data_IF_789938729371
#
_entry.id   IF_789938729371
#
_cell.length_a   1.000
_cell.length_b   1.000
_cell.length_c   1.000
_cell.angle_alpha   90.00
_cell.angle_beta   90.00
_cell.angle_gamma   90.00
#
_symmetry.space_group_name_H-M   'P 1'
#
loop_
_entity.id
_entity.type
_entity.pdbx_description
1 polymer ?
#
# COMPACT_ATOMS: atom_id res chain seq x y z
N UNK A 1 -10.60 -15.91 -13.15
CA UNK A 1 -11.92 -15.66 -12.65
C UNK A 1 -11.70 -14.82 -11.31
N UNK A 2 -11.55 -13.81 -11.73
CA UNK A 2 -11.85 -12.65 -9.81
C UNK A 2 -13.01 -12.63 -9.81
N UNK A 3 -13.41 -12.87 -8.35
CA UNK A 3 -14.27 -13.09 -7.92
C UNK A 3 -14.13 -11.87 -6.49
N UNK A 4 -15.15 -10.90 -7.29
CA UNK A 4 -15.14 -9.42 -6.25
C UNK A 4 -15.85 -9.98 -4.87
N UNK A 5 -15.68 -9.40 -3.35
CA UNK A 5 -16.54 -9.75 -2.27
C UNK A 5 -16.99 -8.58 -1.47
N UNK A 6 -18.16 -7.99 -2.05
CA UNK A 6 -18.52 -6.76 -1.49
C UNK A 6 -19.42 -7.36 0.20
N UNK A 7 -19.06 -6.95 1.39
CA UNK A 7 -19.93 -7.15 2.94
C UNK A 7 -20.99 -5.58 3.46
N UNK A 8 -21.96 -6.72 3.58
CA UNK A 8 -23.19 -5.43 4.03
C UNK A 8 -22.70 -5.24 5.85
N UNK A 9 -21.54 -4.40 6.40
CA UNK A 9 -21.80 -4.71 7.42
C UNK A 9 -22.78 -4.15 8.22
N UNK A 10 -23.62 -3.49 7.48
CA UNK A 10 -24.94 -2.81 8.57
C UNK A 10 -26.09 -3.70 8.35
N UNK A 11 -26.72 -3.92 9.25
CA UNK A 11 -27.84 -4.61 9.85
C UNK A 11 -28.99 -5.19 8.85
N UNK A 12 -28.91 -6.67 8.43
CA UNK A 12 -30.44 -6.97 8.19
C UNK A 12 -31.13 -6.99 7.08
N UNK A 13 -30.93 -6.18 5.88
CA UNK A 13 -31.77 -6.15 4.85
C UNK A 13 -31.27 -7.11 3.73
N UNK A 14 -31.99 -8.16 3.11
CA UNK A 14 -31.90 -9.06 1.93
C UNK A 14 -32.49 -8.31 0.94
N UNK A 15 -31.95 -8.67 -0.40
CA UNK A 15 -32.72 -7.74 -1.73
C UNK A 15 -31.45 -8.26 -2.46
N UNK A 16 -32.07 -9.09 -3.68
CA UNK A 16 -31.27 -10.09 -4.81
C UNK A 16 -31.75 -9.12 -5.80
N UNK A 17 -30.81 -8.45 -6.45
CA UNK A 17 -31.38 -8.60 -8.04
C UNK A 17 -30.08 -9.12 -8.35
N UNK A 18 -30.39 -9.74 -9.55
CA UNK A 18 -29.48 -10.76 -10.39
C UNK A 18 -29.11 -9.96 -11.17
N UNK A 19 -28.15 -8.82 -11.81
CA UNK A 19 -27.55 -8.53 -12.67
C UNK A 19 -26.46 -9.49 -13.41
N UNK A 20 -27.04 -9.75 -14.37
CA UNK A 20 -26.22 -10.84 -15.89
C UNK A 20 -24.82 -9.80 -16.15
N UNK A 21 -23.72 -9.91 -15.51
CA UNK A 21 -22.84 -9.45 -15.63
C UNK A 21 -22.00 -10.64 -16.36
N UNK A 22 -20.83 -10.44 -17.98
CA UNK A 22 -19.86 -11.45 -17.95
C UNK A 22 -19.22 -12.04 -16.90
N UNK A 23 -18.94 -11.41 -15.76
CA UNK A 23 -18.45 -11.61 -15.03
C UNK A 23 -19.12 -11.99 -13.50
N UNK A 24 -18.94 -13.14 -12.86
CA UNK A 24 -19.48 -13.38 -11.75
C UNK A 24 -18.70 -12.84 -10.26
N UNK A 25 -20.06 -11.93 -10.04
CA UNK A 25 -19.66 -11.82 -8.53
C UNK A 25 -20.27 -12.80 -7.20
N UNK A 26 -19.37 -12.89 -6.42
CA UNK A 26 -20.04 -13.85 -5.37
C UNK A 26 -19.97 -13.25 -3.69
N UNK A 27 -20.83 -13.37 -3.33
CA UNK A 27 -21.29 -12.68 -1.84
C UNK A 27 -20.50 -13.89 -0.71
N UNK A 28 -19.49 -13.92 -0.12
CA UNK A 28 -19.22 -14.89 0.76
C UNK A 28 -19.39 -14.48 2.37
N UNK A 29 -19.55 -15.15 3.39
CA UNK A 29 -20.52 -15.03 5.04
C UNK A 29 -18.69 -15.91 5.46
N UNK A 30 -18.45 -15.34 6.75
CA UNK A 30 -17.51 -15.15 8.01
C UNK A 30 -17.29 -16.97 8.00
N UNK A 31 -15.85 -17.08 8.70
CA UNK A 31 -15.41 -18.72 9.21
C UNK A 31 -14.63 -18.43 10.48
N UNK A 32 -14.70 -19.09 11.47
CA UNK A 32 -14.32 -18.78 13.05
C UNK A 32 -12.91 -19.64 13.44
N UNK A 33 -11.76 -19.52 13.92
CA UNK A 33 -11.13 -19.71 15.00
C UNK A 33 -9.89 -20.16 15.39
N UNK A 34 -8.54 -20.22 15.60
CA UNK A 34 -7.80 -20.86 16.31
C UNK A 34 -6.81 -20.13 17.01
N UNK A 35 -6.55 -21.06 17.82
CA UNK A 35 -5.62 -20.26 19.69
C UNK A 35 -4.13 -21.12 19.36
N UNK A 36 -3.01 -20.38 20.29
CA UNK A 36 -1.62 -20.79 20.73
C UNK A 36 -1.10 -20.39 21.30
N UNK A 37 -0.02 -21.25 22.60
CA UNK A 37 0.86 -20.47 23.39
C UNK A 37 2.06 -21.33 23.52
N UNK A 38 3.42 -20.77 23.52
CA UNK A 38 4.89 -21.62 23.89
C UNK A 38 5.91 -20.89 25.03
N UNK A 39 6.32 -21.78 25.70
CA UNK A 39 7.39 -21.27 26.60
C UNK A 39 8.91 -21.49 25.78
N UNK A 40 9.67 -20.12 26.65
CA UNK A 40 10.86 -19.58 26.35
C UNK A 40 11.90 -20.28 26.02
N UNK A 41 13.03 -19.54 25.11
CA UNK A 41 14.50 -20.18 24.65
C UNK A 41 15.54 -19.07 24.76
N UNK A 42 17.06 -19.29 24.74
CA UNK A 42 18.36 -18.41 24.49
C UNK A 42 19.41 -19.06 23.30
N UNK A 43 18.91 -18.24 22.04
CA UNK A 43 20.17 -17.71 21.44
C UNK A 43 19.89 -17.09 20.12
N UNK A 44 20.39 -16.06 19.85
CA UNK A 44 19.74 -14.70 18.52
C UNK A 44 20.84 -15.71 17.40
N UNK A 45 19.54 -15.86 16.32
CA UNK A 45 19.75 -15.68 14.58
C UNK A 45 18.79 -15.41 13.86
N UNK A 46 19.12 -15.30 12.32
CA UNK A 46 17.94 -15.14 11.39
C UNK A 46 18.12 -16.29 10.83
N UNK A 47 17.36 -17.11 10.39
CA UNK A 47 16.94 -18.00 9.40
C UNK A 47 15.53 -18.00 8.87
N UNK A 48 16.47 -18.27 7.12
CA UNK A 48 15.57 -18.53 5.94
C UNK A 48 14.75 -20.16 6.15
N UNK A 49 14.12 -20.50 6.84
CA UNK A 49 13.29 -21.42 6.89
C UNK A 49 12.48 -21.78 5.42
N UNK A 50 12.00 -23.15 5.03
CA UNK A 50 10.90 -23.72 3.88
C UNK A 50 9.67 -24.57 4.71
N UNK A 51 8.67 -23.38 4.91
CA UNK A 51 7.77 -24.17 5.56
C UNK A 51 6.74 -25.41 5.18
N UNK A 52 7.33 -26.79 6.06
CA UNK A 52 6.71 -28.01 5.11
C UNK A 52 4.94 -27.59 5.06
N UNK A 53 5.10 -28.21 3.99
CA UNK A 53 3.47 -28.22 2.96
C UNK A 53 3.26 -26.70 2.87
N UNK A 54 4.25 -25.83 2.23
CA UNK A 54 4.01 -24.58 1.36
C UNK A 54 5.57 -24.94 0.57
N UNK A 55 5.33 -24.25 -0.73
CA UNK A 55 6.57 -23.85 -1.17
C UNK A 55 6.69 -22.28 -1.42
N UNK A 56 6.65 -22.23 0.04
CA UNK A 56 7.48 -20.69 0.09
C UNK A 56 8.15 -20.48 1.48
N UNK A 57 9.00 -19.34 1.43
CA UNK A 57 10.16 -19.53 1.89
C UNK A 57 9.62 -18.55 2.86
N UNK A 58 10.15 -18.32 4.35
CA UNK A 58 9.87 -17.99 4.95
C UNK A 58 11.04 -16.80 5.73
N UNK A 59 10.87 -15.56 6.20
CA UNK A 59 11.70 -14.88 6.94
C UNK A 59 11.36 -14.72 8.57
N UNK A 60 11.93 -15.74 9.00
CA UNK A 60 12.61 -15.95 10.74
C UNK A 60 13.91 -14.99 11.38
N UNK A 61 12.72 -14.22 11.91
CA UNK A 61 14.06 -13.53 13.42
C UNK A 61 13.82 -14.22 14.82
N UNK A 62 14.87 -14.32 15.13
CA UNK A 62 14.49 -14.97 16.38
C UNK A 62 15.09 -13.88 17.67
N UNK A 63 14.25 -13.78 18.36
CA UNK A 63 14.56 -12.33 19.75
C UNK A 63 14.59 -13.77 20.64
N UNK A 64 15.16 -13.01 21.88
CA UNK A 64 15.56 -13.84 23.00
C UNK A 64 14.41 -14.54 23.68
N UNK A 65 13.50 -14.46 22.87
CA UNK A 65 11.97 -14.91 23.72
C UNK A 65 11.02 -15.86 22.60
N UNK A 66 11.79 -16.27 21.59
CA UNK A 66 11.21 -17.14 20.71
C UNK A 66 11.53 -16.51 19.41
N UNK A 67 11.61 -17.41 18.67
CA UNK A 67 11.15 -17.21 16.76
C UNK A 67 10.04 -16.45 16.83
N UNK A 68 10.26 -15.36 16.23
CA UNK A 68 9.10 -14.55 15.27
C UNK A 68 9.30 -14.21 14.07
N UNK A 69 8.41 -15.07 13.53
CA UNK A 69 7.91 -15.02 11.84
C UNK A 69 7.88 -13.34 11.55
N UNK A 70 8.41 -13.22 10.72
CA UNK A 70 8.48 -11.67 9.94
C UNK A 70 7.55 -11.62 9.14
N UNK A 71 7.25 -12.85 8.38
CA UNK A 71 6.68 -12.96 6.58
C UNK A 71 7.25 -13.83 5.96
N UNK A 72 6.21 -14.10 5.01
CA UNK A 72 6.34 -15.40 4.02
C UNK A 72 6.80 -14.39 2.56
N UNK A 73 7.47 -15.24 2.08
CA UNK A 73 7.95 -14.87 1.10
C UNK A 73 7.43 -15.61 -0.20
N UNK A 74 5.84 -15.40 -0.44
CA UNK A 74 5.01 -15.87 -1.78
C UNK A 74 4.86 -14.75 -2.63
N UNK A 75 5.41 -14.22 -3.21
CA UNK A 75 4.46 -13.06 -4.51
C UNK A 75 3.55 -12.41 -4.34
N UNK A 76 2.99 -12.14 -3.74
CA UNK A 76 2.10 -10.83 -2.91
C UNK A 76 1.63 -11.36 -1.38
N UNK A 77 1.71 -10.16 -0.52
CA UNK A 77 1.45 -9.74 0.38
C UNK A 77 -0.36 -9.13 0.46
N UNK A 78 -0.78 -10.76 0.55
CA UNK A 78 -2.42 -10.80 0.82
C UNK A 78 -2.66 -10.06 1.85
N UNK A 79 -3.23 -9.01 1.72
CA UNK A 79 -4.23 -8.32 2.71
C UNK A 79 -5.13 -9.13 3.92
N UNK A 80 -4.82 -10.25 3.61
CA UNK A 80 -5.86 -11.19 4.74
C UNK A 80 -5.37 -11.27 6.44
N UNK A 81 -4.15 -10.66 6.59
CA UNK A 81 -3.65 -10.53 7.76
C UNK A 81 -3.61 -9.30 8.14
N UNK A 82 -4.53 -8.84 8.56
CA UNK A 82 -5.12 -7.48 9.84
C UNK A 82 -4.27 -7.96 11.11
N UNK A 83 -3.72 -6.75 11.05
CA UNK A 83 -3.33 -5.95 12.28
C UNK A 83 -3.24 -7.07 13.97
N UNK A 84 -1.57 -7.04 14.23
CA UNK A 84 -1.29 -5.79 13.96
C UNK A 84 0.59 -6.71 13.69
N UNK A 85 1.98 -6.02 12.77
CA UNK A 85 2.58 -6.48 12.55
C UNK A 85 3.52 -6.36 13.63
N UNK A 86 4.60 -7.90 14.40
CA UNK A 86 5.31 -7.32 15.32
C UNK A 86 6.02 -5.87 14.94
N UNK A 87 5.59 -5.03 15.72
CA UNK A 87 6.21 -3.92 16.22
C UNK A 87 7.73 -4.26 16.99
N UNK A 88 8.62 -4.17 16.10
CA UNK A 88 10.35 -4.33 17.04
C UNK A 88 10.31 -3.09 17.44
N UNK A 89 10.04 -2.97 18.90
CA UNK A 89 10.38 -1.78 19.41
C UNK A 89 11.97 -1.59 19.87
N UNK A 90 13.20 -1.09 19.48
CA UNK A 90 14.42 -1.27 19.23
C UNK A 90 14.45 -0.38 20.96
N UNK A 91 15.73 -0.75 21.61
CA UNK A 91 15.60 -0.30 22.96
C UNK A 91 15.69 1.10 23.10
N UNK A 92 15.36 1.98 22.07
CA UNK A 92 15.53 3.62 22.02
C UNK A 92 13.97 4.13 21.90
N UNK A 93 12.87 3.35 21.75
CA UNK A 93 11.27 3.26 21.61
C UNK A 93 11.24 3.31 20.05
N UNK A 94 12.10 3.08 18.83
CA UNK A 94 11.70 3.27 17.52
C UNK A 94 10.43 2.27 16.99
N UNK A 95 9.41 2.09 16.55
CA UNK A 95 8.79 1.36 16.27
C UNK A 95 9.81 0.86 14.53
N UNK A 96 9.72 -0.30 14.45
CA UNK A 96 10.29 -0.58 13.38
C UNK A 96 9.54 -1.68 12.67
N UNK A 97 9.32 -1.56 11.01
CA UNK A 97 8.26 -2.37 10.32
C UNK A 97 9.07 -2.91 9.16
N UNK A 98 9.12 -4.03 8.48
CA UNK A 98 9.35 -4.61 7.19
C UNK A 98 8.22 -4.02 6.52
N UNK A 99 8.34 -3.50 4.90
CA UNK A 99 7.85 -2.85 4.29
C UNK A 99 7.49 -3.72 3.05
N UNK A 100 8.84 -4.45 2.79
CA UNK A 100 8.70 -5.68 1.46
C UNK A 100 10.31 -6.48 1.73
N UNK A 101 10.13 -7.45 0.49
CA UNK A 101 11.59 -7.19 -0.21
C UNK A 101 11.40 -7.40 -1.63
N UNK A 102 12.59 -6.56 -1.93
CA UNK A 102 12.48 -6.14 -3.32
C UNK A 102 13.83 -6.74 -3.62
N UNK A 103 14.15 -6.78 -5.42
CA UNK A 103 15.90 -7.38 -5.87
C UNK A 103 16.21 -6.09 -6.01
N UNK A 104 17.16 -5.49 -5.76
CA UNK A 104 18.26 -4.87 -6.29
C UNK A 104 19.15 -4.82 -7.79
N UNK A 105 19.05 -4.25 -8.88
CA UNK A 105 19.85 -4.29 -9.66
C UNK A 105 21.12 -4.59 -9.11
N UNK A 106 22.08 -3.70 -8.44
CA UNK A 106 23.36 -3.58 -7.55
C UNK A 106 23.31 -4.79 -6.67
N UNK A 107 23.78 -6.31 -7.46
CA UNK A 107 23.82 -7.49 -6.81
C UNK A 107 22.69 -8.62 -7.10
N UNK A 108 21.81 -8.71 -7.50
CA UNK A 108 21.15 -9.45 -7.45
C UNK A 108 20.29 -9.90 -7.01
N UNK A 109 20.44 -9.88 -5.74
CA UNK A 109 20.05 -10.31 -4.46
C UNK A 109 19.25 -10.29 -3.78
N UNK A 110 17.83 -10.28 -3.41
CA UNK A 110 16.62 -9.86 -3.09
C UNK A 110 17.05 -9.57 -1.07
N UNK A 111 16.60 -7.86 -1.38
CA UNK A 111 17.07 -7.37 0.19
C UNK A 111 15.99 -7.01 0.68
N UNK A 112 15.61 -7.06 2.05
CA UNK A 112 14.43 -6.51 3.08
C UNK A 112 14.61 -4.96 3.49
N UNK A 113 13.76 -4.17 3.01
CA UNK A 113 13.83 -2.60 3.55
C UNK A 113 13.17 -2.98 4.48
N UNK A 114 13.38 -2.16 5.72
CA UNK A 114 13.32 -1.42 7.04
C UNK A 114 13.05 -0.38 7.18
N UNK A 115 11.52 0.57 7.85
CA UNK A 115 11.82 1.66 8.19
C UNK A 115 11.14 1.74 9.27
N UNK A 116 11.56 3.01 10.35
CA UNK A 116 11.45 3.11 11.68
C UNK A 116 10.95 4.78 11.51
N UNK A 117 10.14 5.07 12.47
CA UNK A 117 9.97 6.92 12.68
C UNK A 117 10.18 7.27 13.86
N UNK A 118 11.05 7.82 13.83
CA UNK A 118 11.72 9.01 15.60
C UNK A 118 10.60 8.88 16.25
N UNK A 119 10.67 9.53 17.77
CA UNK A 119 9.88 9.54 18.78
C UNK A 119 8.71 10.42 18.18
N UNK A 120 9.10 11.51 17.98
CA UNK A 120 8.73 12.80 16.91
C UNK A 120 7.80 12.85 16.26
N UNK A 121 8.55 11.79 15.09
CA UNK A 121 7.78 11.45 13.64
C UNK A 121 8.09 12.53 12.54
N UNK A 122 9.54 12.97 12.45
CA UNK A 122 10.25 14.00 11.79
C UNK A 122 11.36 13.10 11.37
N UNK A 123 11.42 12.02 11.43
CA UNK A 123 12.39 11.31 10.58
C UNK A 123 11.77 9.80 10.62
N UNK A 124 12.08 9.70 9.09
CA UNK A 124 11.94 8.04 8.92
C UNK A 124 13.31 7.48 8.38
N UNK A 125 13.64 6.81 9.63
CA UNK A 125 15.24 5.82 9.14
C UNK A 125 14.57 4.75 8.61
N UNK A 126 15.59 4.71 6.83
CA UNK A 126 14.99 3.41 6.11
C UNK A 126 16.48 2.34 6.33
N UNK A 127 16.18 1.20 6.47
CA UNK A 127 17.91 0.22 6.38
C UNK A 127 16.95 -0.60 5.08
N UNK A 128 18.23 -0.83 4.18
CA UNK A 128 18.24 -2.23 3.53
C UNK A 128 18.93 -3.39 3.65
N UNK A 129 18.54 -4.78 3.97
CA UNK A 129 19.44 -5.77 4.25
C UNK A 129 19.25 -6.69 3.72
N UNK A 130 20.67 -7.53 3.10
CA UNK A 130 20.25 -8.53 2.08
C UNK A 130 19.67 -9.71 2.87
N UNK A 131 18.67 -10.52 2.15
CA UNK A 131 17.68 -10.93 2.87
C UNK A 131 18.79 -12.45 3.36
N UNK A 132 19.66 -12.98 2.39
CA UNK A 132 20.18 -14.29 2.53
C UNK A 132 21.14 -14.17 4.39
N UNK A 133 22.09 -12.87 4.28
CA UNK A 133 22.87 -12.72 5.31
C UNK A 133 22.57 -11.72 6.48
N UNK A 134 21.81 -10.85 5.89
CA UNK A 134 21.12 -9.51 7.13
C UNK A 134 22.18 -8.48 6.86
N UNK A 135 23.21 -8.69 5.88
CA UNK A 135 23.88 -7.61 5.98
C UNK A 135 23.51 -6.25 5.62
N UNK A 136 23.65 -4.89 5.98
CA UNK A 136 23.29 -3.43 5.97
C UNK A 136 23.75 -3.39 4.78
N UNK A 137 23.22 -3.40 3.68
CA UNK A 137 23.42 -2.38 2.15
C UNK A 137 23.41 -0.95 1.94
N UNK A 138 22.37 -0.70 2.97
CA UNK A 138 22.12 0.91 2.49
C UNK A 138 21.21 1.95 3.97
N UNK A 139 21.27 2.46 4.30
CA UNK A 139 21.19 3.12 5.64
C UNK A 139 20.78 4.55 5.24
N UNK A 140 19.54 5.15 5.45
CA UNK A 140 19.48 7.03 5.70
C UNK A 140 18.43 7.17 6.23
N UNK A 141 18.38 8.52 6.30
CA UNK A 141 17.46 9.36 7.40
C UNK A 141 16.45 10.34 6.09
N UNK A 142 15.22 10.18 6.61
CA UNK A 142 14.28 10.75 5.45
C UNK A 142 14.05 11.70 6.34
N UNK A 143 13.06 13.07 6.10
CA UNK A 143 12.20 14.42 6.71
C UNK A 143 11.09 13.45 6.37
N UNK A 144 9.90 13.34 7.45
CA UNK A 144 8.87 13.05 6.75
C UNK A 144 7.85 14.20 6.34
N UNK A 145 7.65 15.02 7.45
CA UNK A 145 6.85 16.25 7.45
C UNK A 145 7.06 17.53 7.88
N UNK A 146 6.59 18.61 8.35
CA UNK A 146 6.47 19.60 9.38
C UNK A 146 5.92 19.71 10.57
N UNK A 147 5.47 19.74 11.45
CA UNK A 147 4.65 19.91 12.80
C UNK A 147 3.79 21.07 11.98
N UNK A 148 2.61 21.49 11.23
CA UNK A 148 2.12 22.61 11.00
C UNK A 148 1.11 22.72 12.66
N UNK A 149 0.69 21.89 13.29
CA UNK A 149 -0.66 22.15 13.93
C UNK A 149 0.01 22.34 15.23
N UNK A 150 1.75 22.41 15.61
CA UNK A 150 1.93 23.22 16.86
C UNK A 150 2.50 22.03 17.85
N UNK A 151 2.05 20.58 17.57
CA UNK A 151 1.67 19.79 18.76
C UNK A 151 2.85 19.44 19.36
N UNK A 152 4.02 19.93 18.59
CA UNK A 152 5.83 19.23 18.67
C UNK A 152 5.54 17.83 17.96
N UNK A 153 4.43 17.13 17.53
CA UNK A 153 4.66 15.87 16.60
C UNK A 153 4.18 15.82 15.10
N UNK A 154 5.08 15.34 14.55
CA UNK A 154 4.73 15.03 12.96
C UNK A 154 3.43 13.77 12.79
N UNK A 155 1.86 14.40 12.74
CA UNK A 155 0.78 13.37 12.77
C UNK A 155 0.43 12.78 11.51
N UNK A 156 1.41 12.43 10.85
CA UNK A 156 1.67 11.88 9.49
C UNK A 156 2.03 10.65 9.45
N UNK A 157 2.04 9.71 8.91
CA UNK A 157 2.65 8.60 8.72
C UNK A 157 2.93 8.18 7.32
N UNK A 158 4.26 7.01 7.35
CA UNK A 158 4.69 6.34 6.00
C UNK A 158 5.06 5.30 6.06
N UNK A 159 4.76 5.17 4.34
CA UNK A 159 5.29 3.58 4.32
C UNK A 159 6.47 3.27 2.86
N UNK A 160 7.45 2.44 2.57
CA UNK A 160 7.80 2.13 1.76
C UNK A 160 6.99 0.95 0.95
N UNK A 161 6.42 1.41 0.02
CA UNK A 161 5.07 0.82 -1.09
C UNK A 161 6.08 -0.21 -1.97
N UNK A 162 7.62 0.26 -2.62
CA UNK A 162 8.19 -0.21 -3.89
C UNK A 162 9.01 0.25 -4.14
N UNK A 163 9.59 -0.63 -5.59
CA UNK A 163 10.91 0.32 -6.18
C UNK A 163 10.31 0.32 -7.57
N UNK A 164 10.69 1.33 -7.64
CA UNK A 164 11.18 2.09 -9.19
C UNK A 164 12.24 2.02 -10.13
N UNK A 165 12.46 2.13 -11.29
CA UNK A 165 13.61 2.50 -11.77
C UNK A 165 13.26 3.76 -12.13
N UNK A 166 14.31 4.78 -11.80
CA UNK A 166 13.81 6.19 -12.71
C UNK A 166 15.34 6.58 -13.62
N UNK A 167 14.81 7.11 -14.55
CA UNK A 167 15.61 7.94 -15.19
C UNK A 167 16.66 8.85 -14.92
N UNK A 168 18.01 9.00 -14.76
CA UNK A 168 18.49 9.66 -14.83
C UNK A 168 19.52 10.12 -15.33
N UNK A 169 20.51 11.47 -15.38
CA UNK A 169 21.63 11.55 -16.02
C UNK A 169 22.81 10.48 -16.59
N UNK A 170 23.04 9.66 -15.41
CA UNK A 170 23.87 9.12 -15.44
C UNK A 170 23.52 7.40 -15.73
N UNK A 171 22.19 7.32 -16.07
CA UNK A 171 21.39 5.61 -16.39
C UNK A 171 20.07 5.52 -15.43
N UNK A 172 19.57 4.13 -15.42
CA UNK A 172 18.49 3.75 -14.26
C UNK A 172 19.12 3.90 -13.02
N UNK A 173 18.26 4.74 -12.14
CA UNK A 173 18.39 4.78 -10.78
C UNK A 173 17.29 3.65 -9.87
N UNK A 174 18.15 2.56 -8.96
CA UNK A 174 16.59 1.88 -8.38
C UNK A 174 16.21 3.36 -7.21
N UNK A 175 15.02 3.42 -7.39
CA UNK A 175 14.57 4.06 -6.23
C UNK A 175 13.08 3.84 -5.45
N UNK A 176 13.57 3.88 -4.37
CA UNK A 176 11.99 3.51 -3.25
C UNK A 176 10.84 4.46 -3.47
N UNK A 177 9.61 4.05 -3.67
CA UNK A 177 8.19 4.79 -3.39
C UNK A 177 7.57 4.89 -2.30
N UNK A 178 7.66 5.79 -1.56
CA UNK A 178 7.15 6.11 -0.29
C UNK A 178 5.91 6.94 -0.55
N UNK A 179 4.50 6.03 0.33
CA UNK A 179 3.40 6.72 0.53
C UNK A 179 3.70 7.76 1.58
N UNK A 180 3.32 8.69 1.63
CA UNK A 180 3.21 10.02 2.45
C UNK A 180 1.66 10.17 3.07
N UNK A 181 1.33 10.33 4.34
CA UNK A 181 0.26 10.55 4.75
C UNK A 181 0.45 11.07 5.61
N UNK A 182 -0.48 12.49 5.87
CA UNK A 182 -0.36 13.10 6.96
C UNK A 182 -1.65 13.83 7.42
N UNK A 183 -2.14 13.72 8.93
CA UNK A 183 -3.53 14.34 9.14
C UNK A 183 -3.55 15.63 9.62
N UNK A 184 -3.80 15.92 10.47
CA UNK A 184 -4.02 17.87 10.69
C UNK A 184 -2.93 18.34 10.56
N UNK A 185 -0.92 17.91 10.31
CA UNK A 185 -0.89 18.58 9.44
C UNK A 185 -0.51 18.69 8.76
N UNK A 186 -1.45 18.35 7.11
CA UNK A 186 -2.02 18.42 5.86
C UNK A 186 -1.07 17.98 5.36
N UNK A 187 0.39 18.22 5.73
CA UNK A 187 1.37 17.51 4.15
C UNK A 187 2.64 16.86 5.21
N UNK A 188 3.34 16.30 4.37
CA UNK A 188 3.23 15.85 2.85
C UNK A 188 1.93 14.69 2.77
N UNK A 189 1.44 14.66 1.77
CA UNK A 189 0.34 13.81 1.29
C UNK A 189 0.69 13.20 -0.11
N UNK A 190 0.57 12.58 -0.31
CA UNK A 190 1.49 11.95 -1.37
C UNK A 190 2.18 10.77 -2.19
N UNK A 191 2.86 11.02 -2.82
CA UNK A 191 4.45 9.85 -3.52
C UNK A 191 5.39 10.73 -3.30
N UNK A 192 6.26 10.11 -2.76
CA UNK A 192 7.93 10.58 -2.60
C UNK A 192 8.68 9.29 -2.98
N UNK A 193 9.74 9.96 -4.31
CA UNK A 193 10.70 9.31 -4.52
C UNK A 193 12.08 9.28 -4.71
N UNK A 194 12.79 7.94 -3.83
CA UNK A 194 14.11 8.64 -3.19
C UNK A 194 15.50 7.51 -3.74
N UNK A 195 16.34 7.76 -4.05
CA UNK A 195 17.45 7.35 -4.02
C UNK A 195 17.51 5.84 -3.53
N UNK A 196 17.54 4.53 -3.81
CA UNK A 196 17.67 3.69 -2.64
C UNK A 196 18.72 3.28 -2.25
N UNK A 197 19.94 3.68 -2.71
CA UNK A 197 21.15 3.99 -2.19
C UNK A 197 21.33 4.95 -0.96
N UNK A 198 20.98 6.07 -1.37
CA UNK A 198 21.14 7.33 -0.32
C UNK A 198 20.66 8.23 0.07
N UNK A 199 18.86 7.70 -0.31
CA UNK A 199 17.97 8.17 0.52
C UNK A 199 17.36 9.42 -0.18
N UNK A 200 18.30 10.09 -1.06
CA UNK A 200 18.30 11.78 -1.90
C UNK A 200 16.58 11.67 -2.52
N UNK A 201 16.19 12.60 -2.33
CA UNK A 201 15.03 13.02 -3.18
C UNK A 201 14.93 13.01 -4.48
N UNK A 202 14.53 11.99 -5.31
CA UNK A 202 14.58 12.58 -6.80
C UNK A 202 13.92 13.44 -7.36
N UNK A 203 12.24 13.03 -7.00
CA UNK A 203 11.21 13.48 -6.70
C UNK A 203 9.83 13.59 -6.00
N UNK A 204 8.56 14.19 -5.98
CA UNK A 204 7.22 14.58 -5.49
C UNK A 204 6.48 14.29 -5.70
N UNK A 205 4.98 13.91 -5.44
CA UNK A 205 3.85 14.47 -6.11
C UNK A 205 2.47 14.52 -4.92
N UNK A 206 2.65 15.56 -4.34
CA UNK A 206 1.80 15.98 -3.34
C UNK A 206 0.37 16.08 -3.89
N UNK A 207 -0.23 15.20 -2.98
CA UNK A 207 -1.98 15.66 -3.47
C UNK A 207 -2.97 15.78 -2.46
N UNK A 208 -4.20 16.53 -2.27
CA UNK A 208 -4.94 16.55 -1.12
C UNK A 208 -5.54 15.74 -0.04
N UNK A 209 -6.26 14.31 -1.06
CA UNK A 209 -6.21 13.17 -0.33
C UNK A 209 -5.65 12.58 0.04
N UNK A 210 -6.10 11.66 1.29
CA UNK A 210 -4.97 11.16 2.06
C UNK A 210 -4.61 10.07 1.08
N UNK A 211 -3.61 9.89 1.33
CA UNK A 211 -2.91 7.91 0.38
C UNK A 211 -3.72 6.83 1.61
N UNK A 212 -3.83 6.19 1.46
CA UNK A 212 -3.98 4.57 1.73
C UNK A 212 -2.94 3.59 1.72
N UNK A 213 -2.54 3.06 2.54
CA UNK A 213 -1.63 2.18 2.34
C UNK A 213 -1.33 1.23 2.01
N UNK A 214 -2.91 0.55 1.51
CA UNK A 214 -3.15 -1.07 1.08
C UNK A 214 -4.10 -0.40 -0.54
N UNK A 215 -4.25 1.05 -0.80
CA UNK A 215 -4.50 1.50 -2.16
C UNK A 215 -3.73 1.89 -2.71
N UNK A 216 -2.70 1.11 -3.23
CA UNK A 216 -1.24 1.09 -4.01
C UNK A 216 -1.26 -0.13 -4.85
N UNK A 217 -0.75 0.30 -5.63
CA UNK A 217 -0.22 -0.70 -6.14
C UNK A 217 0.96 -0.14 -7.71
N UNK A 218 1.92 -1.18 -8.26
CA UNK A 218 2.67 -0.72 -9.32
C UNK A 218 2.79 -1.67 -10.25
N UNK A 219 2.24 -1.20 -11.58
CA UNK A 219 1.87 -2.26 -13.05
C UNK A 219 2.08 -1.23 -13.53
N UNK A 220 2.33 -1.80 -15.08
CA UNK A 220 2.24 -1.85 -16.61
C UNK A 220 1.30 -1.73 -16.88
N UNK A 221 0.39 -0.53 -16.91
CA UNK A 221 -1.02 -0.05 -17.74
C UNK A 221 -1.40 0.13 -19.55
N UNK A 222 -0.03 0.70 -20.03
CA UNK A 222 0.18 0.80 -21.26
C UNK A 222 0.41 0.11 -22.14
N UNK A 223 1.68 -1.11 -21.26
CA UNK A 223 2.08 -2.43 -22.11
C UNK A 223 3.23 -1.54 -22.84
N UNK A 224 4.08 -0.83 -21.83
CA UNK A 224 5.42 -0.38 -22.54
C UNK A 224 6.61 -0.75 -21.48
N UNK A 225 6.32 -2.05 -20.73
CA UNK A 225 7.09 -2.21 -19.91
C UNK A 225 7.64 -1.80 -18.58
N UNK A 226 7.46 -0.51 -18.71
CA UNK A 226 7.60 0.44 -17.28
C UNK A 226 6.53 0.36 -16.19
N UNK A 227 6.44 0.32 -15.04
CA UNK A 227 5.45 0.10 -14.24
C UNK A 227 4.49 1.62 -13.74
N UNK A 228 3.88 1.84 -13.68
CA UNK A 228 2.85 2.82 -13.16
C UNK A 228 2.69 2.89 -11.83
N UNK A 229 2.63 4.03 -11.14
CA UNK A 229 2.25 4.17 -9.85
C UNK A 229 1.04 4.48 -9.62
N UNK A 230 0.43 3.71 -9.31
CA UNK A 230 -1.41 3.69 -8.88
C UNK A 230 -1.84 3.67 -7.17
N UNK A 231 -2.18 5.06 -7.31
CA UNK A 231 -2.42 4.77 -5.50
C UNK A 231 -3.91 5.70 -5.53
N UNK A 232 -4.36 5.50 -4.40
CA UNK A 232 -6.08 5.79 -3.78
C UNK A 232 -5.48 6.66 -2.64
N UNK A 233 -6.30 8.15 -2.74
CA UNK A 233 -6.71 8.99 -2.03
C UNK A 233 -8.06 8.90 -0.99
N UNK A 234 -8.22 9.34 -0.06
CA UNK A 234 -9.21 9.12 1.00
C UNK A 234 -10.11 10.96 1.56
N UNK A 235 -10.85 11.01 1.02
CA UNK A 235 -11.03 12.42 1.05
C UNK A 235 -11.61 12.91 2.56
N UNK A 236 -10.76 13.43 3.46
CA UNK A 236 -10.49 13.94 5.00
C UNK A 236 -11.41 14.82 4.76
N UNK A 237 -11.08 16.24 4.26
CA UNK A 237 -11.98 17.48 4.20
C UNK A 237 -11.28 18.40 5.18
N UNK A 238 -10.36 18.22 5.55
CA UNK A 238 -9.02 19.07 6.52
C UNK A 238 -8.66 20.05 5.79
N UNK A 239 -7.90 19.70 4.93
CA UNK A 239 -7.55 20.75 3.95
C UNK A 239 -8.66 22.20 3.42
N UNK A 240 -8.71 22.52 4.47
CA UNK A 240 -9.00 24.05 3.90
C UNK A 240 -8.69 25.02 2.82
N UNK A 241 -7.05 25.24 2.61
CA UNK A 241 -6.48 26.03 2.19
C UNK A 241 -5.18 25.23 1.01
N UNK A 242 -5.37 25.69 -0.32
CA UNK A 242 -4.57 25.21 -0.61
C UNK A 242 -5.31 24.19 -1.77
N UNK A 243 -4.33 24.11 -2.97
CA UNK A 243 -4.22 22.62 -4.05
C UNK A 243 -3.15 21.83 -3.69
N UNK A 244 -2.96 20.62 -3.82
CA UNK A 244 -1.53 19.93 -4.22
C UNK A 244 -1.59 19.25 -5.23
N UNK A 245 -1.07 19.96 -6.39
CA UNK A 245 -0.80 19.53 -7.99
C UNK A 245 -2.66 19.57 -8.37
N UNK A 246 -3.09 20.81 -7.82
CA UNK A 246 -4.71 20.97 -8.65
C UNK A 246 -5.66 19.81 -7.82
N UNK A 247 -5.59 19.03 -6.87
CA UNK A 247 -6.52 18.30 -5.81
C UNK A 247 -6.33 19.34 -4.49
N UNK A 248 -7.32 19.02 -3.65
CA UNK A 248 -7.90 19.34 -2.51
C UNK A 248 -8.46 17.72 -2.08
N UNK A 249 -8.54 17.62 -0.73
CA UNK A 249 -8.99 16.20 -0.09
C UNK A 249 -10.50 16.43 0.22
N UNK A 250 -11.31 17.05 -0.82
CA UNK A 250 -12.88 17.12 -0.25
C UNK A 250 -13.25 15.95 -1.37
N UNK A 251 -12.59 15.18 -2.01
CA UNK A 251 -12.91 14.11 -3.15
C UNK A 251 -12.17 12.53 -2.26
N UNK A 252 -12.18 11.68 -2.64
CA UNK A 252 -11.55 10.72 -2.73
C UNK A 252 -11.13 10.34 -4.37
N UNK A 253 -9.58 10.08 -4.86
CA UNK A 253 -9.03 10.28 -6.04
C UNK A 253 -8.36 8.72 -6.15
N UNK A 254 -8.65 8.59 -7.43
CA UNK A 254 -7.26 7.84 -8.19
C UNK A 254 -6.42 7.98 -8.68
N UNK A 255 -4.98 8.40 -8.67
CA UNK A 255 -4.14 8.75 -9.56
C UNK A 255 -3.25 7.90 -10.27
N UNK A 256 -2.80 7.88 -11.01
CA UNK A 256 -1.39 6.90 -11.71
C UNK A 256 -0.38 8.36 -12.49
N UNK A 257 0.89 7.44 -12.34
CA UNK A 257 2.23 8.17 -12.36
C UNK A 257 2.82 7.33 -12.78
N UNK A 258 3.76 7.99 -13.90
CA UNK A 258 4.30 7.11 -14.67
C UNK A 258 5.70 6.81 -13.84
N UNK A 259 6.96 6.32 -13.87
CA UNK A 259 7.96 6.13 -12.89
C UNK A 259 8.85 7.85 -13.27
N UNK A 260 8.83 8.70 -13.64
CA UNK A 260 9.13 10.09 -13.90
C UNK A 260 7.98 11.02 -12.69
N UNK A 261 7.04 10.38 -12.11
CA UNK A 261 6.10 11.08 -11.41
C UNK A 261 5.44 12.04 -11.78
N UNK A 262 5.12 12.13 -13.50
CA UNK A 262 4.36 12.95 -14.53
C UNK A 262 3.04 12.27 -13.94
N UNK A 263 1.92 13.21 -13.95
CA UNK A 263 0.72 12.79 -13.73
C UNK A 263 0.22 12.15 -15.24
N UNK A 264 -0.47 10.98 -15.17
CA UNK A 264 -0.95 10.20 -16.67
C UNK A 264 -2.49 10.57 -16.62
N UNK A 265 -3.03 10.17 -15.10
CA UNK A 265 -4.50 10.66 -15.12
C UNK A 265 -4.56 10.54 -14.02
N UNK A 266 -5.94 11.12 -13.41
CA UNK A 266 -6.66 11.52 -12.27
C UNK A 266 -8.17 11.11 -11.96
N UNK A 267 -8.79 10.22 -10.93
CA UNK A 267 -10.27 10.17 -11.68
C UNK A 267 -10.84 10.56 -10.11
N UNK A 268 -12.38 11.28 -9.41
CA UNK A 268 -12.61 11.60 -8.35
C UNK A 268 -13.83 10.50 -8.25
N UNK A 269 -14.41 10.25 -6.78
CA UNK A 269 -14.99 8.89 -6.74
C UNK A 269 -15.88 9.45 -6.12
N UNK A 270 -15.65 9.90 -5.21
CA UNK A 270 -16.83 10.55 -3.89
C UNK A 270 -16.40 11.58 -3.23
N UNK A 271 -17.75 12.68 -2.94
CA UNK A 271 -17.06 13.54 -2.16
C UNK A 271 -16.86 13.68 -0.47
N UNK A 272 -15.94 13.97 0.32
CA UNK A 272 -15.88 14.05 1.44
C UNK A 272 -16.35 12.93 2.92
N UNK A 273 -15.21 12.59 3.78
CA UNK A 273 -15.61 11.42 4.13
C UNK A 273 -15.87 10.46 3.98
N UNK A 274 -14.98 10.51 2.42
CA UNK A 274 -14.87 9.10 1.91
C UNK A 274 -14.03 8.51 1.40
N UNK A 275 -13.79 7.27 1.90
CA UNK A 275 -12.33 6.22 1.66
C UNK A 275 -12.41 5.11 0.55
N UNK A 276 -11.52 4.68 -0.41
CA UNK A 276 -11.57 3.76 -1.28
C UNK A 276 -10.89 2.42 -0.86
N UNK A 277 -10.76 1.59 -1.44
CA UNK A 277 -9.54 0.54 -1.96
C UNK A 277 -9.11 0.35 -3.56
N UNK A 278 -8.31 0.26 -3.65
CA UNK A 278 -7.50 -0.39 -4.68
C UNK A 278 -6.92 -1.52 -5.06
N UNK A 279 -7.37 -1.93 -6.20
CA UNK A 279 -7.04 -3.79 -6.61
C UNK A 279 -6.38 -3.36 -8.05
N UNK A 280 -5.53 -4.03 -8.67
CA UNK A 280 -5.07 -4.00 -10.43
C UNK A 280 -4.94 -5.43 -10.47
N UNK A 281 -5.85 -5.51 -11.93
CA UNK A 281 -5.54 -6.65 -12.00
C UNK A 281 -5.91 -7.15 -14.05
N UNK A 282 -5.87 -8.08 -14.81
CA UNK A 282 -5.96 -8.14 -16.19
C UNK A 282 -7.51 -9.16 -15.68
N UNK A 283 -8.21 -8.25 -15.82
CA UNK A 283 -10.04 -8.67 -15.84
C UNK A 283 -10.76 -8.94 -17.10
N UNK A 284 -9.52 -8.06 -18.20
CA UNK A 284 -10.60 -8.29 -19.52
C UNK A 284 -9.93 -9.34 -20.38
N UNK A 285 -8.69 -10.00 -19.96
CA UNK A 285 -7.69 -11.46 -20.63
C UNK A 285 -6.92 -10.68 -21.87
N UNK A 286 -6.74 -9.52 -22.12
CA UNK A 286 -5.91 -8.51 -23.10
C UNK A 286 -4.49 -8.42 -22.55
N UNK A 287 -4.35 -9.00 -21.59
CA UNK A 287 -2.95 -9.02 -20.99
C UNK A 287 -2.19 -7.32 -20.41
N UNK A 288 -3.50 -6.22 -20.71
CA UNK A 288 -2.77 -5.60 -19.59
C UNK A 288 -4.14 -5.19 -18.29
N UNK A 289 -3.65 -4.59 -17.24
CA UNK A 289 -4.36 -4.67 -16.59
C UNK A 289 -5.33 -3.56 -16.46
N UNK A 290 -6.27 -4.11 -15.61
CA UNK A 290 -7.45 -2.72 -14.99
C UNK A 290 -7.29 -2.68 -13.39
N UNK A 291 -7.47 -1.19 -13.12
CA UNK A 291 -7.85 -0.54 -12.18
C UNK A 291 -9.35 -1.14 -11.57
N UNK A 292 -9.06 -1.62 -10.37
CA UNK A 292 -10.64 -1.88 -9.50
C UNK A 292 -10.36 -0.95 -8.41
N UNK A 293 -11.85 0.30 -8.14
CA UNK A 293 -11.95 0.92 -7.20
C UNK A 293 -12.67 0.47 -6.25
N UNK A 294 -12.92 0.52 -4.86
CA UNK A 294 -14.11 -0.13 -3.95
C UNK A 294 -14.37 0.92 -3.09
N UNK A 295 -15.07 2.41 -3.24
CA UNK A 295 -15.40 3.39 -2.58
C UNK A 295 -16.61 3.15 -1.30
N UNK A 296 -16.00 3.60 -0.44
CA UNK A 296 -17.13 3.95 0.58
C UNK A 296 -17.34 5.27 1.07
N UNK A 297 -18.55 5.33 0.67
CA UNK A 297 -18.91 7.17 0.82
C UNK A 297 -20.58 7.01 1.85
N UNK A 298 -20.53 7.99 2.29
CA UNK A 298 -22.07 8.42 2.85
C UNK A 298 -23.04 8.69 1.47
N UNK A 299 -22.60 8.83 0.56
CA UNK A 299 -23.22 9.93 -1.20
C UNK A 299 -23.32 8.42 -2.16
N UNK A 300 -24.70 7.77 -1.89
CA UNK A 300 -25.14 6.64 -1.98
C UNK A 300 -25.09 6.47 -3.63
N UNK A 301 -24.74 7.37 -4.65
CA UNK A 301 -24.11 7.11 -6.19
C UNK A 301 -23.01 7.04 -6.17
N UNK A 302 -22.26 7.32 -4.89
CA UNK A 302 -20.36 6.84 -4.99
C UNK A 302 -20.55 5.46 -4.40
N UNK A 303 -21.45 5.03 -3.88
CA UNK A 303 -20.57 3.80 -3.47
C UNK A 303 -20.79 2.33 -4.22
N UNK A 304 -19.68 1.69 -4.53
CA UNK A 304 -19.93 0.78 -5.45
C UNK A 304 -18.67 0.28 -5.63
N UNK A 305 -18.29 -0.63 -6.92
CA UNK A 305 -17.10 -1.08 -7.38
C UNK A 305 -16.86 -0.52 -9.01
N UNK A 306 -15.82 0.01 -8.90
CA UNK A 306 -15.89 0.50 -10.41
C UNK A 306 -14.81 0.02 -11.21
N UNK A 307 -14.46 -0.28 -12.14
CA UNK A 307 -13.22 -0.94 -13.30
C UNK A 307 -12.77 0.32 -14.16
N UNK A 308 -11.98 0.62 -13.71
CA UNK A 308 -10.99 1.21 -14.92
C UNK A 308 -10.09 1.15 -16.33
N UNK A 309 -9.85 1.21 -17.40
CA UNK A 309 -8.75 0.92 -18.24
C UNK A 309 -7.57 1.59 -17.84
N UNK A 310 -6.41 1.66 -17.87
CA UNK A 310 -5.10 2.11 -17.73
C UNK A 310 -4.97 2.99 -18.36
N UNK A 311 -5.93 3.90 -18.81
CA UNK A 311 -6.19 5.68 -18.99
C UNK A 311 -7.24 6.03 -18.01
N UNK A 312 -7.26 5.24 -17.34
CA UNK A 312 -8.40 6.26 -16.05
C UNK A 312 -9.91 6.24 -16.71
N UNK A 313 -10.40 5.38 -17.90
CA UNK A 313 -11.58 5.19 -18.17
C UNK A 313 -12.32 4.80 -17.43
N UNK A 314 -13.89 4.67 -16.82
CA UNK A 314 -14.81 3.96 -16.68
C UNK A 314 -15.62 2.73 -17.57
N UNK A 315 -14.91 1.56 -17.55
CA UNK A 315 -15.42 0.45 -17.95
C UNK A 315 -16.83 -0.02 -17.83
N UNK A 316 -16.74 0.06 -16.74
CA UNK A 316 -17.89 -0.17 -15.64
C UNK A 316 -17.60 -0.31 -14.15
N UNK A 317 -19.30 0.28 -13.44
CA UNK A 317 -19.64 0.08 -12.36
C UNK A 317 -20.40 -1.02 -11.98
N UNK A 318 -20.56 -1.49 -10.51
CA UNK A 318 -21.27 -1.90 -9.59
C UNK A 318 -22.12 -0.85 -8.63
N UNK A 319 -22.96 0.29 -8.44
CA UNK A 319 -23.48 0.76 -7.24
C UNK A 319 -24.13 -0.07 -6.37
N UNK A 320 -23.78 0.10 -5.27
CA UNK A 320 -23.71 -0.49 -3.85
C UNK A 320 -24.74 -0.12 -2.83
N UNK A 321 -26.05 0.28 -3.05
CA UNK A 321 -26.81 0.91 -2.11
C UNK A 321 -26.87 0.94 -0.46
N UNK A 322 -26.28 -0.43 -0.30
CA UNK A 322 -25.84 -0.05 1.40
C UNK A 322 -24.81 -1.21 1.26
N UNK A 323 -23.65 -0.77 2.82
CA UNK A 323 -22.83 -1.82 3.23
C UNK A 323 -21.20 -1.08 3.43
N UNK A 324 -19.94 -2.32 3.23
CA UNK A 324 -18.75 -1.55 2.90
C UNK A 324 -18.34 -2.67 1.42
N UNK A 325 -17.77 -1.48 0.65
CA UNK A 325 -16.83 -2.22 -0.59
C UNK A 325 -15.73 -2.30 0.10
N UNK A 326 -15.51 -3.99 0.34
CA UNK A 326 -13.81 -4.31 0.46
C UNK A 326 -13.25 -4.91 -0.75
N UNK A 327 -12.36 -4.57 -1.53
CA UNK A 327 -11.98 -5.59 -2.85
C UNK A 327 -10.95 -6.49 -2.29
N UNK A 328 -11.27 -7.76 -2.51
CA UNK A 328 -10.57 -8.96 -2.64
C UNK A 328 -10.01 -9.36 -3.69
N UNK A 329 -8.76 -9.86 -4.56
CA UNK A 329 -8.54 -10.88 -5.88
C UNK A 329 -8.74 -11.53 -5.52
N UNK A 330 -9.22 -12.77 -5.44
CA UNK A 330 -8.79 -14.41 -5.55
C UNK A 330 -8.56 -14.67 -6.14
N UNK A 331 -7.00 -15.16 -6.62
CA UNK A 331 -6.56 -16.15 -7.87
C UNK A 331 -7.53 -17.45 -8.10
N UNK A 332 -8.04 -17.86 -9.16
CA UNK A 332 -8.62 -18.99 -9.88
C UNK A 332 -7.39 -19.72 -10.48
#
# INVERSE_FOLDING_TARGET
>A
LVTITASDSSSGAKDNSDAHLPYRFQQVHQVPGVGYQPRDPWSRRALLCRVPGQDADAVLWTQARGPRLLGYLAGSFHAAWMEPYPEIINGEGITSRVDGVWTFKQGGEPEAVFHALDPNRFRLLVERRRVRDGILTARFELETGPDRNGDGVWDGDVRVAGVVDVPTADGLWQALVILARAAYDLSPRGVRVVAADTGELLWSYLVGPQPGYDDFAMEDLDGDHEPEIIFGGAAVGNIHQGDFNGTRDDSTRVFALDGAGRLLWSRPFAPYSASMTLRVADVSGDSLPEVLVGSRSAVKECKGIFLLDGKGALLDSLIIPSGVCELALIPG
#
